data_IF_164099992751
#
_entry.id   IF_164099992751
#
_cell.length_a   1.000
_cell.length_b   1.000
_cell.length_c   1.000
_cell.angle_alpha   90.00
_cell.angle_beta   90.00
_cell.angle_gamma   90.00
#
_symmetry.space_group_name_H-M   'P 1'
#
loop_
_entity.id
_entity.type
_entity.pdbx_description
1 polymer ?
#
# COMPACT_ATOMS: atom_id res chain seq x y z
N UNK A 1 5.94 -3.26 -6.23
CA UNK A 1 6.12 -2.51 -7.69
C UNK A 1 6.32 -1.00 -7.42
N UNK A 2 7.67 -0.37 -7.65
CA UNK A 2 7.52 0.93 -7.11
C UNK A 2 8.71 1.79 -8.33
N UNK A 3 8.52 3.07 -8.95
CA UNK A 3 8.85 3.76 -9.67
C UNK A 3 9.61 4.85 -8.71
N UNK A 4 9.53 5.01 -7.05
CA UNK A 4 9.91 6.06 -6.35
C UNK A 4 11.49 5.24 -5.88
N UNK A 5 12.90 6.12 -5.54
CA UNK A 5 13.18 5.64 -4.59
C UNK A 5 12.70 5.83 -3.44
N UNK A 6 12.99 4.24 -2.45
CA UNK A 6 12.73 4.84 -1.18
C UNK A 6 14.05 5.91 -0.01
N UNK A 7 13.36 6.40 0.50
CA UNK A 7 14.11 7.10 1.41
C UNK A 7 14.61 7.04 2.63
N UNK A 8 15.66 6.39 2.75
CA UNK A 8 16.26 5.92 4.11
C UNK A 8 17.23 7.05 4.71
N UNK A 9 17.30 7.54 5.80
CA UNK A 9 18.45 8.87 6.56
C UNK A 9 19.42 7.90 6.31
N UNK A 10 20.69 8.73 6.46
CA UNK A 10 22.36 7.93 6.03
C UNK A 10 22.18 7.08 4.72
N UNK A 11 21.57 6.62 4.08
CA UNK A 11 21.85 5.65 2.86
C UNK A 11 21.33 6.79 1.50
N UNK A 12 21.00 7.96 1.53
CA UNK A 12 20.83 8.71 0.92
C UNK A 12 21.71 8.47 -1.25
N UNK A 13 22.52 8.15 -0.94
CA UNK A 13 23.79 8.25 -1.81
C UNK A 13 23.41 6.36 -2.93
N UNK A 14 22.64 5.65 -1.91
CA UNK A 14 22.27 4.55 -2.44
C UNK A 14 20.91 4.39 -3.28
N UNK A 15 20.51 3.90 -4.65
CA UNK A 15 19.48 3.80 -5.35
C UNK A 15 18.70 2.75 -4.65
N UNK A 16 17.67 2.67 -4.21
CA UNK A 16 17.18 1.04 -3.68
C UNK A 16 15.45 1.62 -4.03
N UNK A 17 14.47 0.48 -3.53
CA UNK A 17 13.30 0.54 -3.83
C UNK A 17 12.59 0.34 -5.56
N UNK A 18 13.92 0.84 -6.23
CA UNK A 18 13.09 0.46 -7.76
C UNK A 18 13.01 -1.01 -8.31
N UNK A 19 12.22 -1.06 -8.92
CA UNK A 19 11.63 -2.20 -9.34
C UNK A 19 12.57 -2.51 -10.48
N UNK A 20 13.38 -3.70 -10.90
CA UNK A 20 14.12 -3.42 -12.11
C UNK A 20 13.22 -4.60 -12.91
N UNK A 21 13.80 -4.57 -14.15
CA UNK A 21 13.33 -5.75 -15.43
C UNK A 21 14.17 -6.55 -15.45
N UNK A 22 13.62 -8.03 -15.34
CA UNK A 22 14.09 -9.64 -14.89
C UNK A 22 14.86 -9.82 -16.64
N UNK A 23 16.07 -10.08 -16.44
CA UNK A 23 16.93 -10.13 -17.32
C UNK A 23 17.52 -9.21 -18.09
N UNK A 24 17.14 -7.62 -17.88
CA UNK A 24 17.84 -6.50 -18.18
C UNK A 24 18.50 -5.29 -17.45
N UNK A 25 19.26 -4.94 -17.37
CA UNK A 25 20.06 -3.41 -16.87
C UNK A 25 19.12 -2.50 -16.92
N UNK A 26 17.46 -2.29 -16.44
CA UNK A 26 17.03 -1.55 -16.63
C UNK A 26 16.08 -1.46 -15.26
N UNK A 27 15.55 -0.29 -15.43
CA UNK A 27 14.27 -0.60 -13.80
C UNK A 27 13.19 0.01 -14.51
N UNK A 28 12.29 -0.43 -13.90
CA UNK A 28 10.65 -0.08 -14.48
C UNK A 28 10.37 1.22 -14.71
N UNK A 29 11.20 2.26 -14.08
CA UNK A 29 10.65 3.89 -14.23
C UNK A 29 11.48 4.41 -15.85
N UNK A 30 12.27 3.97 -15.72
CA UNK A 30 13.03 3.72 -16.96
C UNK A 30 12.77 3.38 -18.08
N UNK A 31 12.11 2.23 -18.17
CA UNK A 31 11.46 1.77 -19.40
C UNK A 31 9.23 2.76 -19.37
N UNK A 32 8.96 2.84 -18.27
CA UNK A 32 7.84 4.14 -18.25
C UNK A 32 8.19 5.20 -19.42
N UNK A 33 9.09 5.93 -18.83
CA UNK A 33 10.08 7.43 -19.54
C UNK A 33 10.03 7.00 -20.97
N UNK A 34 10.98 5.93 -21.36
CA UNK A 34 10.77 5.55 -22.39
C UNK A 34 10.23 5.54 -23.68
N UNK A 35 8.83 4.55 -22.82
CA UNK A 35 7.62 3.70 -23.75
C UNK A 35 6.63 3.97 -22.78
N UNK A 36 6.04 5.42 -22.31
CA UNK A 36 4.89 5.62 -21.60
C UNK A 36 3.95 5.18 -22.24
N UNK A 37 3.28 5.45 -23.58
CA UNK A 37 1.50 4.74 -23.86
C UNK A 37 1.65 3.50 -24.20
N UNK A 38 2.87 2.59 -24.78
CA UNK A 38 2.64 1.50 -24.40
C UNK A 38 2.96 0.91 -23.14
N UNK A 39 3.19 1.31 -22.23
CA UNK A 39 3.02 0.60 -21.16
C UNK A 39 1.86 1.03 -19.98
N UNK A 40 1.58 1.85 -19.92
CA UNK A 40 0.42 3.14 -19.34
C UNK A 40 -0.68 3.40 -20.01
N UNK A 41 -1.22 3.01 -21.54
CA UNK A 41 -2.13 3.41 -21.75
C UNK A 41 -1.88 5.26 -22.41
N UNK A 42 -2.54 5.33 -23.60
CA UNK A 42 -2.49 6.89 -23.78
C UNK A 42 -3.33 7.40 -22.81
N UNK A 43 -4.80 7.15 -22.39
CA UNK A 43 -5.72 7.73 -21.39
C UNK A 43 -4.99 7.93 -20.07
N UNK A 44 -3.90 7.05 -19.71
CA UNK A 44 -3.45 7.08 -18.30
C UNK A 44 -2.14 8.70 -18.73
N UNK A 45 -1.48 8.17 -19.92
CA UNK A 45 -0.39 8.70 -19.61
C UNK A 45 -0.87 10.52 -20.35
N UNK A 46 -2.19 10.85 -20.73
CA UNK A 46 -2.81 12.08 -20.65
C UNK A 46 -2.71 12.77 -19.37
N UNK A 47 -3.10 12.11 -18.39
CA UNK A 47 -3.17 12.64 -16.73
C UNK A 47 -2.29 12.60 -16.17
N UNK A 48 -1.46 11.63 -16.16
CA UNK A 48 -0.58 11.19 -15.08
C UNK A 48 0.89 10.94 -15.72
N UNK A 49 0.87 11.46 -17.21
CA UNK A 49 2.02 11.14 -18.17
C UNK A 49 3.34 9.69 -17.52
N UNK A 50 4.53 9.54 -17.23
CA UNK A 50 4.84 8.43 -17.48
C UNK A 50 5.06 7.66 -15.67
N UNK A 51 4.51 8.45 -15.20
CA UNK A 51 4.09 8.18 -13.31
C UNK A 51 2.64 7.24 -13.42
N UNK A 52 3.04 5.93 -12.86
CA UNK A 52 1.81 4.86 -12.98
C UNK A 52 0.62 5.36 -11.51
N UNK A 53 1.20 6.07 -11.18
CA UNK A 53 0.26 6.79 -10.40
C UNK A 53 -0.33 5.56 -8.81
N UNK A 54 0.74 4.56 -8.45
CA UNK A 54 0.44 3.54 -7.40
C UNK A 54 1.88 3.21 -7.26
N UNK A 55 1.72 2.30 -6.31
CA UNK A 55 3.04 2.43 -5.52
C UNK A 55 2.47 0.56 -4.89
N UNK A 56 3.48 -0.43 -4.65
CA UNK A 56 2.97 -1.56 -4.42
C UNK A 56 4.10 -2.19 -3.59
N UNK A 57 4.10 -2.88 -2.61
CA UNK A 57 4.95 -3.06 -1.61
C UNK A 57 4.40 -4.56 -0.57
N UNK A 58 4.82 -5.37 -0.39
CA UNK A 58 4.68 -6.84 0.28
C UNK A 58 5.62 -6.18 1.93
N UNK A 59 4.74 -5.92 3.35
CA UNK A 59 5.33 -6.10 3.84
C UNK A 59 4.80 -7.00 5.04
N UNK A 60 6.37 -7.51 5.57
CA UNK A 60 6.30 -8.87 7.01
C UNK A 60 6.80 -8.04 8.02
N UNK A 61 5.72 -7.73 8.68
CA UNK A 61 6.26 -6.60 10.52
C UNK A 61 7.18 -7.35 11.19
N UNK A 62 8.26 -7.95 11.44
CA UNK A 62 8.82 -8.42 12.75
C UNK A 62 8.74 -7.44 13.71
N UNK A 63 8.28 -6.48 13.78
CA UNK A 63 8.30 -5.78 14.92
C UNK A 63 6.77 -4.61 14.19
N UNK A 64 6.51 -3.60 15.75
CA UNK A 64 5.36 -2.53 14.79
C UNK A 64 6.12 -1.56 14.40
N UNK A 65 5.59 -0.99 13.50
CA UNK A 65 5.98 -0.06 12.45
C UNK A 65 5.61 1.46 13.49
N UNK A 66 6.64 2.05 13.74
CA UNK A 66 6.33 3.71 14.39
C UNK A 66 4.82 3.75 13.82
N UNK A 67 4.33 4.43 14.62
CA UNK A 67 2.81 5.56 14.56
C UNK A 67 3.65 6.42 14.01
N UNK A 68 2.35 6.84 12.64
CA UNK A 68 2.37 7.53 11.56
C UNK A 68 1.41 8.18 10.68
N UNK A 69 1.39 9.65 10.24
CA UNK A 69 0.56 9.60 9.27
C UNK A 69 0.88 9.98 8.09
N UNK A 70 0.48 9.95 7.32
CA UNK A 70 0.60 10.79 5.49
C UNK A 70 -0.64 11.78 5.75
N UNK A 71 0.11 12.51 4.69
CA UNK A 71 -0.36 13.92 4.20
C UNK A 71 -1.61 13.32 3.46
N UNK A 72 -3.07 14.00 2.94
CA UNK A 72 -3.73 14.36 2.20
C UNK A 72 -3.36 14.79 0.71
N UNK A 73 -4.09 14.55 -0.51
CA UNK A 73 -3.30 15.13 -1.44
C UNK A 73 -3.69 16.62 -1.72
N UNK A 74 -4.74 17.64 -0.87
CA UNK A 74 -4.45 18.90 -0.55
C UNK A 74 -3.11 19.61 0.59
N UNK A 75 -2.84 18.71 1.69
CA UNK A 75 -1.52 18.65 2.31
C UNK A 75 -0.42 18.06 1.68
N UNK A 76 -0.68 17.56 0.68
CA UNK A 76 0.67 17.16 -0.19
C UNK A 76 1.01 18.18 -1.05
N UNK A 77 0.51 19.02 -1.63
CA UNK A 77 0.34 19.56 -2.40
C UNK A 77 0.73 21.24 -1.48
N UNK A 78 0.00 21.42 -0.70
CA UNK A 78 0.44 22.58 0.19
C UNK A 78 1.75 23.03 1.09
N UNK A 79 1.94 21.67 1.48
CA UNK A 79 3.62 21.11 2.49
C UNK A 79 4.63 20.64 1.68
N UNK A 80 4.35 19.99 0.63
CA UNK A 80 5.58 19.25 0.25
C UNK A 80 5.43 19.69 -1.47
N UNK A 81 4.55 20.43 -1.87
CA UNK A 81 4.14 20.97 -3.65
C UNK A 81 4.04 19.35 -4.86
N UNK A 82 3.51 18.46 -4.23
CA UNK A 82 3.28 17.56 -4.20
C UNK A 82 1.75 16.99 -4.90
N UNK A 83 0.74 16.71 -5.95
CA UNK A 83 -0.13 16.67 -6.76
C UNK A 83 -0.78 14.55 -5.80
N UNK A 84 0.18 14.38 -5.58
CA UNK A 84 -0.42 13.12 -4.86
C UNK A 84 0.33 13.08 -3.12
N UNK A 85 -0.99 12.66 -2.32
CA UNK A 85 -0.66 12.44 -1.20
C UNK A 85 0.28 11.06 -1.06
N UNK A 86 -0.46 10.09 0.13
CA UNK A 86 -0.28 8.79 0.64
C UNK A 86 -1.09 8.38 1.17
N UNK A 87 -2.75 8.04 -0.02
CA UNK A 87 -3.83 7.10 0.35
C UNK A 87 -3.20 6.11 0.50
N UNK A 88 -3.53 5.09 1.39
CA UNK A 88 -2.93 3.43 1.31
C UNK A 88 -3.71 2.35 1.42
N UNK A 89 -3.97 0.86 1.11
CA UNK A 89 -5.08 0.06 1.30
C UNK A 89 -4.18 -0.69 1.95
N UNK A 90 -4.27 -1.43 3.03
CA UNK A 90 -3.78 -2.81 3.73
C UNK A 90 -4.48 -3.79 3.52
N UNK A 91 -4.04 -5.43 2.79
CA UNK A 91 -4.82 -6.53 2.67
C UNK A 91 -3.77 -7.34 3.55
N UNK A 92 -4.39 -8.15 4.06
CA UNK A 92 -3.74 -9.03 5.57
C UNK A 92 -3.52 -10.08 4.65
N UNK A 93 -2.06 -10.83 4.18
CA UNK A 93 -2.34 -11.82 3.49
C UNK A 93 -1.64 -12.99 4.40
N UNK A 94 -1.61 -13.14 5.50
CA UNK A 94 -1.23 -13.65 6.87
C UNK A 94 -0.93 -13.28 8.20
N UNK A 95 -0.67 -13.64 9.08
CA UNK A 95 -0.80 -13.60 10.78
C UNK A 95 0.24 -14.47 11.19
N UNK A 96 0.68 -13.99 12.25
CA UNK A 96 1.67 -14.75 12.75
C UNK A 96 1.87 -13.70 14.43
N UNK A 97 1.58 -14.94 15.64
CA UNK A 97 2.18 -14.15 16.71
C UNK A 97 3.39 -13.90 17.06
N UNK A 98 4.13 -12.68 17.44
CA UNK A 98 5.32 -12.46 17.52
C UNK A 98 5.82 -11.94 19.11
N UNK A 99 6.47 -12.57 19.96
CA UNK A 99 6.78 -13.04 21.03
C UNK A 99 5.36 -12.45 21.79
N UNK A 100 4.23 -13.65 22.12
CA UNK A 100 3.50 -13.40 22.49
C UNK A 100 2.46 -11.97 22.30
N UNK A 101 2.45 -11.23 21.18
CA UNK A 101 1.92 -10.05 20.38
C UNK A 101 0.85 -10.60 19.44
N UNK A 102 -0.66 -10.84 19.85
CA UNK A 102 -1.34 -11.01 18.66
C UNK A 102 -1.23 -10.16 17.47
N UNK A 103 -1.07 -10.04 16.28
CA UNK A 103 -1.24 -9.54 15.27
C UNK A 103 -2.60 -8.35 15.12
N UNK A 104 -2.10 -6.85 14.62
CA UNK A 104 -3.83 -5.93 15.26
C UNK A 104 -2.65 -5.06 14.09
N UNK A 105 -3.42 -3.88 14.13
CA UNK A 105 -2.91 -2.61 13.43
C UNK A 105 -3.53 -1.27 14.44
N UNK A 106 -2.37 -0.03 14.39
CA UNK A 106 -3.36 0.69 15.25
C UNK A 106 -3.92 1.96 14.46
N UNK A 107 -5.32 2.35 14.04
CA UNK A 107 -5.63 3.29 13.41
C UNK A 107 -6.78 4.28 13.90
N UNK A 108 -6.84 5.48 13.54
CA UNK A 108 -7.20 6.73 13.74
C UNK A 108 -7.59 6.88 15.10
N UNK A 109 -7.66 8.41 15.42
CA UNK A 109 -8.12 8.62 16.82
C UNK A 109 -9.10 8.18 17.80
N UNK A 110 -8.87 8.03 18.89
CA UNK A 110 -10.53 8.21 19.71
C UNK A 110 -11.00 9.13 20.12
N UNK A 111 -12.14 9.27 20.76
CA UNK A 111 -13.00 10.42 20.84
C UNK A 111 -12.12 11.18 22.14
N UNK A 112 -12.39 12.17 21.72
CA UNK A 112 -11.65 13.21 22.62
C UNK A 112 -10.16 13.38 22.69
N UNK A 113 -9.41 12.92 21.37
CA UNK A 113 -7.89 12.99 21.47
C UNK A 113 -7.73 14.59 20.95
N UNK A 114 -7.02 15.48 21.13
CA UNK A 114 -6.64 16.27 21.33
C UNK A 114 -5.47 16.82 20.13
N UNK A 115 -4.86 17.95 19.54
CA UNK A 115 -3.76 17.79 18.85
C UNK A 115 -2.59 18.50 19.80
N UNK A 116 -3.17 19.41 20.60
CA UNK A 116 -1.93 19.32 21.89
C UNK A 116 -1.70 18.20 22.72
N UNK A 117 -2.84 17.14 22.93
CA UNK A 117 -2.29 15.97 23.92
C UNK A 117 -1.19 15.31 23.13
N UNK A 118 -1.83 15.05 21.25
CA UNK A 118 -1.00 14.31 21.02
C UNK A 118 0.53 15.00 20.47
N UNK A 119 0.76 16.47 20.72
CA UNK A 119 2.12 16.54 20.19
C UNK A 119 2.63 16.66 22.06
N UNK A 120 2.19 16.63 22.75
CA UNK A 120 2.43 16.58 24.28
C UNK A 120 3.30 15.04 24.36
N UNK A 121 2.80 14.43 24.05
CA UNK A 121 2.96 12.75 23.86
C UNK A 121 4.15 12.43 23.18
N UNK A 122 4.54 12.90 21.80
CA UNK A 122 5.33 13.58 20.65
C UNK A 122 6.71 13.78 21.61
N UNK A 123 6.30 14.97 21.98
CA UNK A 123 7.38 15.68 22.27
C UNK A 123 8.50 15.14 23.57
N UNK A 124 7.39 14.27 24.61
CA UNK A 124 7.81 13.45 25.84
C UNK A 124 8.37 12.24 25.33
N UNK A 125 8.03 11.91 24.16
CA UNK A 125 7.96 10.33 23.70
C UNK A 125 7.21 9.38 24.58
N UNK A 126 5.88 9.66 25.30
CA UNK A 126 5.27 8.73 25.65
C UNK A 126 4.16 7.53 24.74
N UNK A 127 5.23 6.87 24.17
CA UNK A 127 4.46 5.92 23.36
C UNK A 127 3.35 4.76 24.28
N UNK A 128 3.38 4.87 25.05
CA UNK A 128 1.94 4.39 25.89
C UNK A 128 0.88 5.07 25.36
N UNK A 129 0.86 6.50 25.54
CA UNK A 129 -0.03 7.41 25.77
C UNK A 129 -0.24 7.51 24.09
N UNK A 130 0.26 7.83 23.07
CA UNK A 130 0.11 7.87 21.90
C UNK A 130 -0.59 7.04 21.61
N UNK A 131 -0.10 5.24 21.72
CA UNK A 131 -1.14 4.10 21.74
C UNK A 131 -2.02 3.85 22.22
N UNK A 132 -2.71 4.59 23.12
CA UNK A 132 -4.10 4.84 24.11
C UNK A 132 -4.52 5.58 22.99
N UNK A 133 -4.20 6.45 22.04
CA UNK A 133 -5.00 7.34 21.37
C UNK A 133 -5.63 6.85 20.41
N UNK A 134 -4.94 6.02 19.97
CA UNK A 134 -5.34 4.80 18.55
C UNK A 134 -6.18 3.78 18.98
N UNK A 135 -6.83 3.10 18.05
CA UNK A 135 -7.94 2.09 18.24
C UNK A 135 -6.53 0.71 17.71
N UNK A 136 -6.74 -0.03 18.38
CA UNK A 136 -6.34 -1.11 18.47
C UNK A 136 -7.10 -2.02 17.65
N UNK A 137 -6.45 -2.62 16.70
CA UNK A 137 -7.16 -3.45 15.68
C UNK A 137 -7.05 -5.15 15.65
N UNK A 138 -7.40 -6.00 16.14
CA UNK A 138 -7.20 -7.55 15.66
C UNK A 138 -7.16 -8.12 14.16
N UNK A 139 -6.11 -8.12 13.49
CA UNK A 139 -6.22 -8.54 12.16
C UNK A 139 -5.63 -10.29 11.82
N UNK A 140 -6.86 -10.35 10.44
CA UNK A 140 -6.43 -11.78 10.29
C UNK A 140 -6.57 -11.78 9.14
N UNK A 141 -6.08 -12.99 8.34
CA UNK A 141 -5.64 -12.69 6.75
C UNK A 141 -7.34 -12.83 6.04
N UNK A 142 -6.91 -12.23 5.13
CA UNK A 142 -8.05 -11.71 4.05
C UNK A 142 -8.81 -10.50 4.69
N UNK A 143 -8.72 -9.59 6.08
CA UNK A 143 -9.03 -8.82 6.51
C UNK A 143 -8.21 -7.24 5.05
N UNK A 144 -9.30 -6.23 5.41
CA UNK A 144 -8.48 -5.14 4.12
C UNK A 144 -8.96 -4.11 4.75
N UNK A 145 -8.13 -2.64 5.09
CA UNK A 145 -8.64 -1.71 5.41
C UNK A 145 -7.77 -0.40 4.25
N UNK A 146 -8.56 0.38 4.21
CA UNK A 146 -8.43 1.56 3.39
C UNK A 146 -7.48 2.97 4.51
N UNK A 147 -6.52 3.18 4.47
CA UNK A 147 -6.16 4.09 5.08
C UNK A 147 -5.42 5.27 4.48
N UNK A 148 -6.55 6.45 4.71
CA UNK A 148 -6.19 7.68 3.88
C UNK A 148 -5.80 8.95 4.65
N UNK A 149 -5.30 9.48 3.38
CA UNK A 149 -4.21 10.77 4.15
C UNK A 149 -5.08 11.63 5.76
N UNK A 150 -4.50 11.85 6.36
CA UNK A 150 -4.86 12.17 7.55
C UNK A 150 -4.91 10.86 9.29
N UNK A 151 -5.02 10.21 8.58
CA UNK A 151 -5.45 9.01 9.50
C UNK A 151 -3.83 8.50 9.66
N UNK A 152 -3.55 8.94 11.53
CA UNK A 152 -2.77 7.99 12.30
C UNK A 152 -2.88 6.88 12.53
N UNK A 153 -1.90 6.16 12.40
CA UNK A 153 -1.87 4.59 12.06
C UNK A 153 -0.35 3.61 12.45
N UNK A 154 -0.49 2.66 12.61
CA UNK A 154 0.45 1.67 12.46
C UNK A 154 0.10 0.50 11.99
N UNK A 155 1.59 -0.12 12.20
CA UNK A 155 1.09 -1.86 11.51
C UNK A 155 1.87 -2.44 12.62
N UNK A 156 0.81 -3.87 13.67
CA UNK A 156 1.54 -4.04 14.77
C UNK A 156 2.54 -5.24 14.65
N UNK A 157 3.26 -6.20 15.15
CA UNK A 157 4.20 -7.51 14.86
C UNK A 157 3.51 -8.24 14.53
N UNK A 158 4.02 -9.36 13.63
CA UNK A 158 3.48 -10.39 12.98
C UNK A 158 2.38 -10.46 12.00
N UNK A 159 1.88 -9.15 11.14
CA UNK A 159 1.08 -8.81 10.06
C UNK A 159 2.03 -9.08 8.60
N UNK A 160 1.72 -9.89 8.26
CA UNK A 160 1.96 -10.11 6.91
C UNK A 160 1.38 -9.40 5.81
N UNK A 161 1.48 -8.48 4.97
CA UNK A 161 0.30 -7.61 3.95
C UNK A 161 1.27 -7.39 2.99
N UNK A 162 0.10 -7.19 1.64
CA UNK A 162 0.63 -6.00 0.40
C UNK A 162 -0.50 -4.67 0.74
N UNK A 163 0.65 -3.88 0.50
CA UNK A 163 0.35 -2.17 0.70
C UNK A 163 0.04 -1.68 -0.72
N UNK A 164 -1.10 -1.41 -1.17
CA UNK A 164 -1.15 -0.62 -2.32
C UNK A 164 -1.26 0.86 -2.11
N UNK A 165 -0.79 1.66 -2.51
CA UNK A 165 -0.99 3.31 -2.11
C UNK A 165 -0.07 4.14 -3.49
N UNK A 166 -0.94 5.44 -2.77
CA UNK A 166 -0.13 6.66 -3.74
C UNK A 166 1.20 6.61 -3.93
N UNK A 167 1.77 7.00 -5.12
CA UNK A 167 3.67 7.19 -5.59
C UNK A 167 4.07 7.97 -4.72
N UNK A 168 3.43 8.26 -3.43
CA UNK A 168 5.18 9.16 -2.48
C UNK A 168 5.54 8.04 -1.41
N UNK A 169 6.25 9.18 -1.18
CA UNK A 169 7.01 7.94 0.46
C UNK A 169 6.96 9.35 1.58
N UNK A 170 5.77 10.42 1.36
CA UNK A 170 5.55 11.35 2.54
C UNK A 170 4.93 10.56 3.92
N UNK A 171 6.41 10.05 5.06
CA UNK A 171 5.59 9.98 6.04
C UNK A 171 6.17 10.21 7.15
N UNK A 172 4.93 10.45 8.08
CA UNK A 172 5.48 12.11 8.80
C UNK A 172 5.11 10.43 9.97
N UNK A 173 6.64 10.22 11.13
CA UNK A 173 6.55 9.55 12.54
C UNK A 173 6.28 10.37 13.44
N UNK A 174 5.60 9.46 14.49
CA UNK A 174 5.54 10.40 15.88
C UNK A 174 6.68 9.61 17.11
N UNK A 175 7.29 8.60 16.45
CA UNK A 175 8.04 7.89 18.04
C UNK A 175 10.03 8.12 16.71
N UNK A 176 10.67 8.41 17.79
CA UNK A 176 11.91 8.51 17.85
C UNK A 176 12.77 7.43 17.80
N UNK A 177 12.19 6.59 18.01
CA UNK A 177 12.83 5.07 18.13
C UNK A 177 11.89 3.85 17.93
N UNK A 178 12.35 2.87 16.86
CA UNK A 178 11.30 1.93 16.46
C UNK A 178 11.46 0.87 18.07
N UNK A 179 10.43 0.44 17.81
CA UNK A 179 10.03 -0.85 19.10
C UNK A 179 11.30 -1.67 19.38
N UNK A 180 12.67 -2.28 18.40
CA UNK A 180 13.96 -2.89 18.50
C UNK A 180 14.71 -1.77 18.52
N UNK A 181 14.34 -0.32 19.06
CA UNK A 181 15.66 0.35 19.63
C UNK A 181 16.19 1.42 18.32
N UNK A 182 15.96 1.32 17.60
CA UNK A 182 16.64 1.47 16.10
C UNK A 182 16.36 3.29 16.31
N UNK A 183 17.45 4.14 16.36
CA UNK A 183 16.57 5.56 16.10
C UNK A 183 16.38 6.06 14.65
N UNK A 184 14.98 6.75 14.91
CA UNK A 184 14.68 7.26 14.14
C UNK A 184 15.08 8.70 13.71
N UNK A 185 16.00 9.31 12.75
CA UNK A 185 16.30 10.51 12.08
C UNK A 185 15.16 12.07 12.24
N UNK A 186 15.18 12.78 12.69
CA UNK A 186 14.37 13.67 12.91
C UNK A 186 13.63 14.47 11.58
N UNK A 187 14.72 14.35 10.72
CA UNK A 187 14.39 14.24 9.15
C UNK A 187 13.34 13.20 8.86
N UNK A 188 13.44 12.17 8.71
CA UNK A 188 12.96 11.01 8.90
C UNK A 188 11.19 11.26 9.43
N UNK A 189 11.43 11.91 10.60
CA UNK A 189 9.86 12.55 11.41
C UNK A 189 9.31 13.39 10.90
N UNK A 190 9.67 14.47 10.52
CA UNK A 190 8.86 15.47 10.10
C UNK A 190 9.03 15.80 8.39
N UNK A 191 10.16 15.14 7.74
CA UNK A 191 10.38 14.74 5.90
C UNK A 191 10.10 16.71 5.70
N UNK A 192 11.25 17.26 6.40
CA UNK A 192 11.73 18.88 6.23
C UNK A 192 10.71 19.63 6.95
N UNK A 193 9.31 19.37 7.46
CA UNK A 193 8.50 20.44 7.56
C UNK A 193 8.84 20.83 8.86
N UNK A 194 9.71 20.42 10.04
CA UNK A 194 9.78 20.43 11.55
C UNK A 194 8.82 20.24 12.14
N UNK A 195 9.45 20.13 13.31
CA UNK A 195 8.23 19.75 14.10
C UNK A 195 6.97 20.37 14.66
N UNK A 196 7.16 21.77 13.96
CA UNK A 196 5.60 22.56 14.20
C UNK A 196 4.91 21.57 13.23
N UNK A 197 5.25 22.10 12.12
CA UNK A 197 4.61 22.07 11.12
C UNK A 197 3.60 20.28 10.13
N UNK A 198 4.75 19.21 11.03
CA UNK A 198 4.55 18.15 11.05
C UNK A 198 3.16 17.52 11.25
N UNK A 199 2.66 18.40 12.03
CA UNK A 199 1.43 17.80 12.75
C UNK A 199 -0.04 18.50 11.96
N UNK A 200 0.51 19.62 11.39
CA UNK A 200 -0.26 19.94 10.08
C UNK A 200 -1.11 18.70 8.97
N UNK A 201 -0.25 17.66 9.01
CA UNK A 201 -0.38 16.65 8.37
C UNK A 201 -1.47 15.64 8.66
N UNK A 202 -2.06 15.72 10.24
CA UNK A 202 -3.17 14.57 10.80
C UNK A 202 -4.44 15.31 11.21
N UNK A 203 -5.61 14.30 10.86
CA UNK A 203 -7.00 14.89 11.17
C UNK A 203 -7.23 14.26 12.46
N UNK A 204 -7.56 15.61 13.10
CA UNK A 204 -7.57 14.95 14.69
C UNK A 204 -8.96 14.84 14.77
N UNK A 205 -10.17 14.48 14.05
CA UNK A 205 -11.46 14.46 14.12
C UNK A 205 -11.50 12.42 14.86
N UNK A 206 -11.38 12.65 15.99
CA UNK A 206 -11.74 11.22 17.12
C UNK A 206 -13.15 10.46 17.17
N UNK A 207 -13.13 9.31 16.28
CA UNK A 207 -14.37 8.52 16.67
C UNK A 207 -14.34 7.18 17.25
N UNK A 208 -15.32 6.64 17.21
CA UNK A 208 -15.82 5.31 18.39
C UNK A 208 -14.98 4.04 17.43
N UNK A 209 -14.63 3.30 17.65
CA UNK A 209 -14.15 2.26 17.04
C UNK A 209 -15.43 1.37 16.11
N UNK A 210 -16.65 1.59 15.88
CA UNK A 210 -17.78 0.84 15.40
C UNK A 210 -17.40 1.95 13.95
N UNK A 211 -17.42 3.27 13.97
CA UNK A 211 -17.27 4.61 13.01
C UNK A 211 -16.02 4.32 12.64
N UNK A 212 -14.57 4.45 13.01
CA UNK A 212 -13.66 3.69 12.45
C UNK A 212 -13.69 2.31 11.34
N UNK A 213 -14.43 1.29 12.16
CA UNK A 213 -14.07 0.09 11.25
C UNK A 213 -15.24 0.29 9.91
N UNK A 214 -16.38 1.18 10.09
CA UNK A 214 -17.47 1.07 9.21
C UNK A 214 -16.48 2.23 7.73
N UNK A 215 -15.97 2.73 8.46
CA UNK A 215 -14.58 4.20 7.38
C UNK A 215 -14.16 3.44 6.73
N UNK A 216 -13.30 2.76 7.07
CA UNK A 216 -11.80 2.11 6.64
C UNK A 216 -11.87 0.76 6.45
N UNK A 217 -12.54 -0.52 7.17
CA UNK A 217 -12.78 -1.71 6.83
C UNK A 217 -13.21 -2.04 5.75
N UNK A 218 -13.07 -2.44 4.42
CA UNK A 218 -13.06 -2.79 3.59
C UNK A 218 -13.86 -4.29 3.59
N UNK A 219 -15.11 -4.19 2.80
CA UNK A 219 -15.58 -5.57 2.42
C UNK A 219 -15.57 -5.64 0.92
N UNK A 220 -14.69 -6.50 0.15
CA UNK A 220 -14.54 -7.27 -1.11
C UNK A 220 -15.99 -7.21 -2.02
N UNK A 221 -15.97 -7.23 -2.57
CA UNK A 221 -17.24 -7.20 -3.78
C UNK A 221 -16.48 -8.60 -4.55
N UNK A 222 -17.68 -9.60 -4.91
CA UNK A 222 -17.74 -11.11 -5.76
C UNK A 222 -18.10 -11.04 -7.01
N UNK A 223 -17.29 -11.26 -7.66
CA UNK A 223 -17.67 -11.38 -9.76
C UNK A 223 -17.27 -12.67 -10.11
N UNK A 224 -18.32 -13.37 -10.61
CA UNK A 224 -18.11 -14.76 -11.28
C UNK A 224 -18.15 -14.96 -12.30
N UNK A 225 -16.84 -15.12 -13.01
CA UNK A 225 -16.46 -14.94 -14.91
C UNK A 225 -16.79 -16.48 -14.80
N UNK A 226 -16.52 -16.58 -16.35
CA UNK A 226 -16.28 -18.02 -16.83
C UNK A 226 -14.34 -18.28 -16.64
N UNK A 227 -14.37 -19.60 -15.83
CA UNK A 227 -13.43 -19.74 -15.18
C UNK A 227 -12.31 -19.75 -14.39
N UNK A 228 -13.03 -17.96 -13.80
CA UNK A 228 -12.27 -17.62 -12.73
C UNK A 228 -13.21 -16.79 -11.68
N UNK A 229 -12.70 -16.60 -10.66
CA UNK A 229 -13.84 -15.66 -9.53
C UNK A 229 -12.57 -14.28 -9.58
N UNK A 230 -13.14 -13.04 -9.40
CA UNK A 230 -12.95 -11.30 -9.09
C UNK A 230 -13.44 -11.35 -7.53
N UNK A 231 -12.26 -11.44 -6.85
CA UNK A 231 -12.96 -10.41 -5.02
C UNK A 231 -12.37 -8.82 -5.82
N UNK A 232 -13.10 -7.99 -6.07
CA UNK A 232 -12.91 -6.74 -6.12
C UNK A 232 -12.69 -6.10 -4.68
N UNK A 233 -11.57 -6.00 -3.98
CA UNK A 233 -11.02 -5.74 -2.70
C UNK A 233 -11.25 -4.14 -2.69
N UNK A 234 -10.03 -3.52 -3.54
CA UNK A 234 -10.44 -2.05 -3.97
C UNK A 234 -10.94 -1.82 -5.02
N UNK A 235 -12.13 -0.79 -4.95
CA UNK A 235 -12.86 -0.64 -6.62
C UNK A 235 -13.50 0.72 -6.42
N UNK A 236 -13.89 1.64 -7.47
CA UNK A 236 -13.73 3.15 -7.29
C UNK A 236 -14.81 3.51 -6.21
N UNK A 237 -16.38 2.62 -5.30
CA UNK A 237 -16.77 3.65 -4.20
C UNK A 237 -15.76 3.42 -3.04
N UNK A 238 -14.54 2.98 -2.92
CA UNK A 238 -13.69 3.06 -2.09
C UNK A 238 -12.65 3.89 -2.17
N UNK A 239 -12.12 4.12 -3.19
CA UNK A 239 -11.01 4.70 -3.99
C UNK A 239 -10.84 4.54 -5.65
N UNK A 240 -10.64 6.10 -6.18
CA UNK A 240 -10.41 6.06 -7.44
C UNK A 240 -8.81 6.13 -7.64
N UNK A 241 -7.97 6.47 -6.24
CA UNK A 241 -6.52 6.34 -6.68
C UNK A 241 -6.00 5.10 -7.12
N UNK A 242 -6.36 4.00 -6.98
CA UNK A 242 -5.70 3.06 -7.29
C UNK A 242 -7.02 1.86 -7.07
N UNK A 243 -6.76 0.60 -7.70
CA UNK A 243 -7.58 -1.07 -7.43
C UNK A 243 -7.02 -1.83 -7.00
N UNK A 244 -7.83 -2.70 -6.70
CA UNK A 244 -7.11 -4.15 -6.31
C UNK A 244 -8.13 -5.44 -6.73
N UNK A 245 -7.43 -6.29 -7.14
CA UNK A 245 -8.70 -7.29 -7.31
C UNK A 245 -7.55 -8.78 -7.09
N UNK A 246 -8.44 -9.89 -5.96
CA UNK A 246 -7.73 -11.27 -5.88
C UNK A 246 -8.58 -11.68 -7.06
N UNK A 247 -7.57 -12.71 -7.75
CA UNK A 247 -8.11 -13.44 -8.84
C UNK A 247 -8.11 -14.90 -8.66
N UNK A 248 -8.86 -15.64 -8.25
CA UNK A 248 -8.86 -17.19 -8.70
C UNK A 248 -9.04 -17.62 -9.62
N UNK A 249 -8.42 -18.09 -10.47
CA UNK A 249 -8.46 -19.07 -11.75
C UNK A 249 -8.74 -20.60 -11.46
N UNK A 250 -9.42 -21.41 -11.59
CA UNK A 250 -9.78 -22.80 -11.91
C UNK A 250 -9.97 -23.68 -13.05
N UNK A 251 -9.52 -23.39 -14.33
CA UNK A 251 -9.13 -23.37 -15.39
C UNK A 251 -8.48 -22.37 -16.51
N UNK A 252 -9.22 -21.78 -17.38
CA UNK A 252 -8.69 -20.99 -17.97
C UNK A 252 -9.81 -20.24 -18.42
N UNK A 253 -9.26 -18.61 -18.14
CA UNK A 253 -9.90 -17.84 -18.12
C UNK A 253 -9.11 -16.50 -19.10
N UNK A 254 -9.88 -15.23 -19.95
CA UNK A 254 -9.12 -14.19 -20.30
C UNK A 254 -9.19 -12.89 -19.26
N UNK A 255 -8.25 -12.25 -18.78
CA UNK A 255 -8.64 -11.12 -17.90
C UNK A 255 -8.48 -9.60 -18.76
N UNK A 256 -9.35 -8.86 -18.49
CA UNK A 256 -9.72 -7.48 -19.02
C UNK A 256 -7.96 -6.46 -19.16
N UNK A 257 -7.91 -6.74 -20.67
CA UNK A 257 -6.65 -5.56 -21.45
C UNK A 257 -7.39 -3.90 -21.24
N UNK A 258 -6.06 -3.32 -21.94
CA UNK A 258 -6.51 -2.07 -22.40
C UNK A 258 -6.09 -1.09 -21.24
N UNK A 259 -5.89 -1.34 -19.86
CA UNK A 259 -4.79 -0.99 -18.97
C UNK A 259 -4.03 -1.73 -18.65
N UNK A 260 -3.26 -0.87 -18.15
CA UNK A 260 -1.43 -1.48 -16.96
C UNK A 260 -2.25 -2.15 -16.44
N UNK A 261 -1.50 -3.46 -15.72
CA UNK A 261 -1.61 -3.57 -13.79
C UNK A 261 -0.29 -4.29 -13.54
N UNK A 262 -0.10 -4.63 -12.57
CA UNK A 262 0.56 -5.36 -11.96
C UNK A 262 -0.12 -6.68 -11.25
N UNK A 263 0.70 -7.99 -11.18
CA UNK A 263 -0.11 -8.88 -10.57
C UNK A 263 1.38 -9.54 -9.36
N UNK A 264 0.89 -9.99 -8.50
CA UNK A 264 2.08 -11.07 -7.68
C UNK A 264 0.90 -12.14 -7.17
N UNK A 265 1.47 -13.14 -7.66
CA UNK A 265 0.54 -14.77 -7.32
C UNK A 265 1.14 -15.22 -5.79
N UNK A 266 -0.36 -15.74 -5.69
CA UNK A 266 -0.09 -15.57 -3.74
C UNK A 266 -0.05 -17.60 -3.82
N UNK A 267 -0.85 -18.10 -4.35
CA UNK A 267 -0.91 -19.91 -4.57
C UNK A 267 -1.39 -20.31 -5.72
N UNK A 268 -0.47 -21.65 -6.03
CA UNK A 268 -0.70 -22.37 -7.47
C UNK A 268 0.20 -22.08 -8.22
N UNK A 269 0.11 -22.44 -9.46
CA UNK A 269 0.89 -22.41 -10.44
C UNK A 269 -0.26 -22.19 -12.25
N UNK A 270 0.56 -22.26 -13.09
CA UNK A 270 -0.09 -22.02 -14.41
C UNK A 270 0.47 -21.43 -15.44
N UNK A 271 0.33 -20.86 -16.17
CA UNK A 271 0.88 -19.98 -17.57
C UNK A 271 -0.50 -18.13 -17.30
N UNK A 272 -0.02 -17.42 -17.88
CA UNK A 272 -0.02 -16.18 -18.18
C UNK A 272 0.21 -15.79 -19.59
N UNK A 273 -0.37 -15.79 -20.36
CA UNK A 273 0.05 -15.00 -21.74
C UNK A 273 1.00 -16.49 -22.88
N UNK A 274 0.73 -17.02 -21.91
CA UNK A 274 1.65 -18.75 -22.68
C UNK A 274 3.23 -18.39 -21.71
N UNK A 275 2.93 -17.74 -20.79
CA UNK A 275 4.41 -17.54 -19.72
C UNK A 275 4.04 -18.81 -18.60
N UNK A 276 5.29 -19.26 -18.03
CA UNK A 276 4.65 -20.22 -16.61
C UNK A 276 5.09 -19.06 -15.72
N UNK A 277 3.87 -19.14 -14.51
CA UNK A 277 3.77 -18.22 -13.36
C UNK A 277 3.77 -19.31 -12.69
N UNK A 278 4.22 -19.15 -11.21
CA UNK A 278 4.51 -19.53 -9.85
C UNK A 278 3.90 -18.98 -8.87
N UNK A 279 3.85 -19.71 -7.89
CA UNK A 279 4.17 -18.42 -5.89
C UNK A 279 5.00 -17.88 -6.54
N UNK A 280 4.98 -16.43 -5.30
CA UNK A 280 5.63 -15.48 -5.50
C UNK A 280 6.45 -14.64 -6.59
N UNK A 281 5.65 -15.47 -7.80
CA UNK A 281 6.13 -14.69 -9.02
C UNK A 281 5.44 -13.39 -9.03
N UNK A 282 6.01 -11.78 -9.97
CA UNK A 282 5.57 -11.09 -9.97
C UNK A 282 5.72 -10.20 -11.17
N UNK A 283 4.39 -9.76 -12.00
CA UNK A 283 4.81 -9.24 -13.55
C UNK A 283 4.39 -7.82 -13.58
N UNK A 284 4.51 -7.09 -14.48
CA UNK A 284 4.38 -5.39 -14.72
C UNK A 284 3.24 -6.29 -16.37
N UNK A 285 2.12 -5.95 -16.21
CA UNK A 285 1.70 -5.84 -17.51
C UNK A 285 0.86 -4.95 -18.42
N UNK A 286 1.90 -3.91 -19.29
CA UNK A 286 1.55 -3.49 -20.27
C UNK A 286 0.43 -3.19 -20.60
N UNK A 287 -0.17 -1.66 -20.74
CA UNK A 287 -1.25 -1.86 -21.39
C UNK A 287 -1.23 -1.83 -22.75
N UNK A 288 -0.56 -2.12 -23.54
CA UNK A 288 -0.52 -3.08 -25.03
C UNK A 288 -0.90 -3.98 -25.15
N UNK A 289 -0.37 -5.04 -23.68
CA UNK A 289 -0.59 -6.67 -23.78
C UNK A 289 -2.16 -6.64 -24.50
N UNK A 290 -2.41 -7.47 -25.59
CA UNK A 290 -3.43 -7.97 -25.71
C UNK A 290 -4.05 -9.03 -25.31
N UNK A 291 -3.02 -10.22 -25.06
CA UNK A 291 -3.18 -11.18 -24.52
C UNK A 291 -2.91 -11.53 -23.38
N UNK A 292 -4.07 -11.41 -22.63
CA UNK A 292 -4.18 -11.79 -20.95
C UNK A 292 -4.91 -13.04 -20.82
N UNK A 293 -4.54 -13.93 -21.32
CA UNK A 293 -4.83 -15.78 -21.20
C UNK A 293 -4.38 -15.97 -19.79
N UNK A 294 -5.02 -16.80 -18.78
CA UNK A 294 -4.75 -17.44 -17.60
C UNK A 294 -5.06 -18.55 -17.49
N UNK A 295 -4.23 -19.84 -17.29
CA UNK A 295 -4.30 -21.36 -17.07
C UNK A 295 -4.03 -21.65 -15.92
N UNK A 296 -4.67 -21.72 -15.19
CA UNK A 296 -3.88 -22.48 -13.86
C UNK A 296 -4.15 -23.78 -14.60
N UNK A 297 -3.12 -24.81 -13.08
CA UNK A 297 -2.51 -26.12 -13.08
C UNK A 297 -3.96 -27.08 -12.69
N UNK A 298 -3.74 -28.25 -13.44
CA UNK A 298 -5.33 -29.04 -13.10
C UNK A 298 -5.48 -29.37 -11.78
N UNK A 299 -4.34 -29.12 -11.17
CA UNK A 299 -4.79 -29.87 -9.65
C UNK A 299 -4.95 -28.78 -8.04
N UNK A 300 -4.58 -27.37 -8.96
CA UNK A 300 -5.04 -26.48 -8.02
C UNK A 300 -5.13 -25.22 -8.56
N UNK A 301 -6.22 -24.45 -7.83
CA UNK A 301 -6.51 -23.09 -8.34
C UNK A 301 -5.12 -22.01 -8.71
N UNK A 302 -5.28 -21.14 -9.54
CA UNK A 302 -4.02 -20.56 -9.44
C UNK A 302 -5.05 -18.89 -8.75
N UNK A 303 -4.19 -18.30 -8.03
CA UNK A 303 -4.58 -17.23 -6.95
C UNK A 303 -3.47 -16.00 -7.07
N UNK A 304 -4.18 -15.15 -7.43
CA UNK A 304 -3.32 -13.72 -7.67
C UNK A 304 -3.56 -12.28 -7.13
N UNK A 305 -3.10 -11.83 -6.99
CA UNK A 305 -3.56 -10.60 -6.49
C UNK A 305 -3.21 -9.58 -7.98
N UNK A 306 -4.28 -8.84 -8.48
CA UNK A 306 -4.21 -7.91 -9.77
C UNK A 306 -4.33 -6.20 -8.98
N UNK A 307 -2.82 -5.70 -9.25
CA UNK A 307 -3.69 -3.79 -8.97
C UNK A 307 -3.34 -2.92 -10.16
N UNK A 308 -3.79 -1.93 -9.72
CA UNK A 308 -3.64 -1.13 -10.97
C UNK A 308 -3.68 0.47 -10.65
N UNK A 309 -3.43 0.93 -11.09
CA UNK A 309 -3.06 2.97 -11.11
C UNK A 309 -4.24 3.42 -10.94
N UNK A 310 -4.49 4.89 -10.78
CA UNK A 310 -6.05 5.46 -10.69
C UNK A 310 -6.45 4.63 -11.65
N UNK A 311 -8.08 5.30 -11.51
CA UNK A 311 -9.42 4.71 -12.11
C UNK A 311 -10.12 6.02 -12.49
#
# INVERSE_FOLDING_TARGET
MSTVPARNAGREHIVEGLTRIAGFDLTLAQLLQDQPEAMLGSNHVAKYKANPGVLVKLLDAAERLTLQVHPTREKALELFGSPFGKTECWHILDCRTIEGQEPCIYMGFREGVTRAHWEHCFHTQDIPAMLACLHKIPVKKGDTFIVRGGVPHGIGAGCFLVEIQEPTDYTIRTERTTPFGLAVADSMCHQGLGFTRMFDCFNYAGASLDEILAHYQVTPIEEVLEGCTLQHIIYPEVTNMFALDLVTVTGHATLNSGTFSGIYVLEGSGQLAGQPIARCDHFFLPAACSDLSVTADPDAPLKFLRFFGPQ
#
